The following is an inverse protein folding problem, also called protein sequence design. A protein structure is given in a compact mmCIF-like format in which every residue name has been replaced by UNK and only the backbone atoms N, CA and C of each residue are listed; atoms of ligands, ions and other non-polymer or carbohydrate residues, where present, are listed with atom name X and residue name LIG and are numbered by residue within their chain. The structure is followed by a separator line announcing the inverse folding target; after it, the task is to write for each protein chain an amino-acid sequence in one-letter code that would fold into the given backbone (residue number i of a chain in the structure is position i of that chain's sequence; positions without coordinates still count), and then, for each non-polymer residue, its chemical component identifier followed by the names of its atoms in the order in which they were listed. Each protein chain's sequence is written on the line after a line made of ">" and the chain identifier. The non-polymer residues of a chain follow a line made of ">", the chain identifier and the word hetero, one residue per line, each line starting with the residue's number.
data_IF_002570389443
#
_entry.id   IF_002570389443
#
_cell.length_a   1.000
_cell.length_b   1.000
_cell.length_c   1.000
_cell.angle_alpha   90.00
_cell.angle_beta   90.00
_cell.angle_gamma   90.00
#
_symmetry.space_group_name_H-M   'P 1'
#
loop_
_entity.id
_entity.type
_entity.pdbx_description
1 polymer ?
#
# COMPACT_ATOMS: atom_id res chain seq x y z
N UNK A 1 9.51 -2.10 -14.09
CA UNK A 1 8.19 -1.05 -14.57
C UNK A 1 7.40 -1.37 -14.03
N UNK A 2 6.65 -0.15 -13.86
CA UNK A 2 5.60 -0.70 -12.44
C UNK A 2 3.90 -0.92 -13.92
N UNK A 3 3.16 -1.57 -13.73
CA UNK A 3 2.29 -2.25 -14.40
C UNK A 3 1.55 -2.13 -14.15
N UNK A 4 0.64 -0.95 -13.62
CA UNK A 4 -0.56 -0.82 -12.75
C UNK A 4 -1.79 -2.02 -13.44
N UNK A 5 -2.36 -2.30 -12.55
CA UNK A 5 -3.13 -4.30 -13.02
C UNK A 5 -4.73 -3.30 -13.77
N UNK A 6 -4.92 -2.43 -14.41
CA UNK A 6 -6.29 -1.94 -14.87
C UNK A 6 -6.57 -2.96 -15.70
N UNK A 7 -6.01 -3.96 -16.45
CA UNK A 7 -6.24 -5.10 -17.42
C UNK A 7 -6.50 -6.43 -17.21
N UNK A 8 -6.44 -6.11 -15.54
CA UNK A 8 -7.16 -8.08 -15.16
C UNK A 8 -8.47 -7.93 -14.61
N UNK A 9 -8.69 -9.45 -14.75
CA UNK A 9 -10.17 -9.19 -14.63
C UNK A 9 -10.23 -9.62 -13.17
N UNK A 10 -10.78 -8.52 -12.67
CA UNK A 10 -10.91 -8.47 -11.14
C UNK A 10 -12.12 -9.76 -10.62
N UNK A 11 -12.52 -10.37 -11.20
CA UNK A 11 -13.94 -11.03 -10.61
C UNK A 11 -13.63 -12.27 -10.75
N UNK A 12 -12.42 -13.09 -11.65
CA UNK A 12 -11.82 -13.72 -11.98
C UNK A 12 -11.06 -14.31 -11.08
N UNK A 13 -10.25 -12.82 -10.30
CA UNK A 13 -8.98 -13.01 -9.42
C UNK A 13 -9.95 -13.38 -8.09
N UNK A 14 -11.26 -12.78 -8.03
CA UNK A 14 -11.56 -12.50 -6.75
C UNK A 14 -12.76 -14.22 -6.41
N UNK A 15 -13.00 -14.92 -7.45
CA UNK A 15 -13.33 -16.30 -7.52
C UNK A 15 -12.31 -17.48 -7.21
N UNK A 16 -11.08 -16.96 -7.24
CA UNK A 16 -10.04 -18.32 -7.26
C UNK A 16 -9.02 -17.82 -6.31
N UNK A 17 -9.28 -18.42 -4.69
CA UNK A 17 -8.60 -17.88 -3.82
C UNK A 17 -7.21 -17.65 -3.70
N UNK A 18 -6.45 -19.38 -4.36
CA UNK A 18 -5.01 -19.26 -4.65
C UNK A 18 -4.61 -17.99 -5.81
N UNK A 19 -5.10 -17.56 -6.73
CA UNK A 19 -4.99 -17.04 -7.60
C UNK A 19 -4.78 -15.47 -6.96
N UNK A 20 -6.00 -15.29 -5.97
CA UNK A 20 -5.83 -13.89 -5.04
C UNK A 20 -4.68 -13.70 -4.25
N UNK A 21 -3.78 -14.94 -3.34
CA UNK A 21 -3.24 -14.41 -2.54
C UNK A 21 -2.11 -14.74 -3.60
N UNK A 22 -1.08 -15.43 -4.79
CA UNK A 22 -0.43 -15.17 -5.86
C UNK A 22 -0.72 -13.35 -5.83
N UNK A 23 -1.59 -12.94 -6.45
CA UNK A 23 -1.64 -11.89 -6.88
C UNK A 23 -1.23 -10.57 -6.24
N UNK A 24 -1.96 -10.76 -4.46
CA UNK A 24 -1.35 -10.11 -3.57
C UNK A 24 0.50 -9.95 -3.08
N UNK A 25 1.08 -11.13 -2.98
CA UNK A 25 2.33 -11.16 -3.37
C UNK A 25 3.22 -10.82 -4.28
N UNK A 26 2.42 -10.42 -5.90
CA UNK A 26 3.22 -9.90 -6.77
C UNK A 26 3.82 -8.58 -7.10
N UNK A 27 2.88 -7.84 -6.12
CA UNK A 27 3.48 -6.58 -5.10
C UNK A 27 4.48 -6.06 -4.82
N UNK A 28 5.10 -7.38 -3.94
CA UNK A 28 6.24 -7.20 -3.27
C UNK A 28 7.44 -6.79 -3.96
N UNK A 29 7.69 -7.30 -4.67
CA UNK A 29 9.36 -6.83 -5.61
C UNK A 29 9.16 -5.31 -6.16
N UNK A 30 7.71 -4.98 -6.18
CA UNK A 30 7.69 -3.22 -6.78
C UNK A 30 7.44 -2.85 -5.39
N UNK A 31 7.74 -3.12 -3.88
CA UNK A 31 8.26 -2.58 -2.95
C UNK A 31 9.25 -2.58 -2.71
N UNK A 32 9.65 -3.65 -2.92
CA UNK A 32 11.38 -3.86 -2.94
C UNK A 32 12.00 -2.69 -3.42
N UNK A 33 11.38 -2.53 -4.90
CA UNK A 33 12.31 -1.42 -5.46
C UNK A 33 11.76 0.48 -5.32
N UNK A 34 10.93 0.15 -4.65
CA UNK A 34 10.21 1.52 -4.11
C UNK A 34 10.88 2.29 -2.37
N UNK A 35 11.58 3.43 -2.51
CA UNK A 35 11.52 4.70 -1.27
C UNK A 35 10.74 4.55 -0.27
N UNK A 36 9.81 4.85 -0.77
CA UNK A 36 8.23 5.04 0.43
C UNK A 36 6.99 4.39 -0.93
N UNK A 37 6.51 3.45 -0.07
CA UNK A 37 4.57 2.97 -0.20
C UNK A 37 3.51 4.40 0.14
N UNK A 38 3.01 4.66 -0.40
CA UNK A 38 1.72 5.29 0.01
C UNK A 38 0.56 4.77 -0.82
N UNK A 39 -0.16 4.58 0.74
CA UNK A 39 -1.31 4.41 0.55
C UNK A 39 -2.63 4.99 0.92
N UNK A 40 -3.25 5.11 -0.42
CA UNK A 40 -4.84 5.45 -0.36
C UNK A 40 -5.63 5.24 0.57
N UNK A 41 -6.35 6.13 2.08
CA UNK A 41 -6.60 5.32 2.89
C UNK A 41 -7.95 6.27 2.94
N UNK A 42 -9.19 6.70 1.89
CA UNK A 42 -10.01 7.21 2.04
C UNK A 42 -11.20 7.35 3.35
N UNK A 43 -11.67 7.63 4.11
CA UNK A 43 -12.40 7.79 5.54
C UNK A 43 -11.79 7.32 6.31
N UNK A 44 -10.22 6.85 5.85
CA UNK A 44 -9.22 5.90 6.99
C UNK A 44 -9.19 4.38 6.91
N UNK A 45 -9.61 4.27 6.22
CA UNK A 45 -10.10 3.07 5.93
C UNK A 45 -9.01 2.15 4.80
N UNK A 46 -7.93 1.08 4.75
CA UNK A 46 -7.05 0.19 4.26
C UNK A 46 -7.83 -1.30 4.07
N UNK A 47 -7.94 -1.90 2.82
CA UNK A 47 -7.93 -3.34 3.08
C UNK A 47 -6.52 -4.39 3.24
N UNK A 48 -7.42 -5.57 3.77
CA UNK A 48 -6.93 -6.24 4.17
C UNK A 48 -5.08 -6.47 3.29
N UNK A 49 -5.41 -6.94 2.26
CA UNK A 49 -4.23 -6.86 1.05
C UNK A 49 -3.15 -6.05 1.58
N UNK A 50 -3.77 -4.40 1.49
CA UNK A 50 -3.06 -2.81 1.63
C UNK A 50 -2.08 -3.31 3.02
N UNK A 51 -2.95 -3.62 4.06
CA UNK A 51 -2.01 -3.61 5.26
C UNK A 51 -1.04 -4.90 5.46
N UNK A 52 -0.85 -5.88 4.75
CA UNK A 52 -0.12 -6.65 4.06
C UNK A 52 0.97 -6.27 3.56
N UNK A 53 0.92 -4.97 2.36
CA UNK A 53 1.40 -4.57 1.45
C UNK A 53 2.35 -3.78 2.54
N UNK A 54 1.47 -2.69 3.45
CA UNK A 54 1.78 -2.16 4.20
C UNK A 54 3.18 -2.99 5.10
N UNK A 55 2.53 -3.52 5.57
CA UNK A 55 3.57 -4.43 6.92
C UNK A 55 5.27 -5.06 6.23
N UNK A 56 4.86 -5.09 4.90
CA UNK A 56 6.23 -5.83 4.35
C UNK A 56 6.94 -4.86 4.21
N UNK A 57 6.17 -3.11 3.56
CA UNK A 57 7.27 -2.24 3.08
C UNK A 57 7.86 -1.92 4.40
N UNK A 58 7.24 -2.04 5.57
CA UNK A 58 7.74 -1.20 7.27
C UNK A 58 8.56 -2.34 7.45
N UNK A 59 8.56 -3.75 7.13
CA UNK A 59 9.47 -4.65 7.54
C UNK A 59 10.96 -4.53 6.78
N UNK A 60 10.52 -3.91 5.34
CA UNK A 60 11.52 -3.63 4.78
C UNK A 60 12.69 -2.30 4.92
N UNK A 61 12.02 -1.78 5.97
CA UNK A 61 12.78 0.16 6.32
C UNK A 61 11.80 0.38 5.88
N UNK A 62 10.91 0.59 4.21
CA UNK A 62 10.40 1.80 3.76
C UNK A 62 9.17 2.48 4.54
N UNK A 63 9.59 3.93 4.07
CA UNK A 63 8.62 4.61 4.80
C UNK A 63 7.26 4.55 4.13
N UNK A 64 5.95 4.40 5.41
CA UNK A 64 4.81 4.25 4.87
C UNK A 64 4.43 5.59 5.09
N UNK A 65 3.29 5.59 3.96
CA UNK A 65 2.50 7.53 3.79
C UNK A 65 1.13 6.77 3.44
N UNK A 66 0.84 7.35 4.28
CA UNK A 66 -0.85 7.29 3.97
C UNK A 66 -1.64 8.43 3.88
N UNK A 67 -2.60 8.41 2.82
CA UNK A 67 -3.59 9.68 2.65
C UNK A 67 -4.14 10.50 3.97
N UNK A 68 -4.81 9.50 4.06
CA UNK A 68 -5.66 10.36 5.56
C UNK A 68 -5.24 9.51 6.90
N UNK A 69 -5.65 9.61 8.18
CA UNK A 69 -5.42 8.99 9.18
C UNK A 69 -6.02 7.46 8.93
N UNK A 70 -5.16 6.60 9.14
CA UNK A 70 -6.02 4.76 8.89
C UNK A 70 -6.60 4.78 10.30
N UNK A 71 -7.94 4.35 10.28
CA UNK A 71 -8.70 4.14 11.93
C UNK A 71 -8.62 3.03 12.52
N UNK A 72 -8.34 2.08 11.65
CA UNK A 72 -7.69 0.92 12.71
C UNK A 72 -5.79 1.17 13.12
N UNK A 73 -6.04 0.85 14.58
CA UNK A 73 -4.50 0.59 15.46
C UNK A 73 -3.52 -0.18 14.74
N UNK A 74 -3.89 -1.24 14.25
CA UNK A 74 -2.69 -2.15 13.91
C UNK A 74 -1.88 -1.65 12.69
N UNK A 75 -3.26 -1.48 11.39
CA UNK A 75 -2.29 -0.15 10.48
C UNK A 75 -1.91 0.69 10.48
N UNK A 76 -2.36 1.39 11.48
CA UNK A 76 -1.72 2.49 11.55
C UNK A 76 -0.73 2.79 12.48
N UNK A 77 0.31 1.51 13.44
CA UNK A 77 1.39 1.16 13.66
C UNK A 77 2.20 0.89 12.53
N UNK A 78 2.00 0.56 11.32
CA UNK A 78 2.71 0.76 10.61
C UNK A 78 2.91 2.10 9.68
N UNK A 79 2.24 3.37 9.94
CA UNK A 79 2.46 4.70 9.04
C UNK A 79 3.32 5.51 9.74
N UNK A 80 4.01 6.06 9.35
CA UNK A 80 5.71 6.77 9.34
C UNK A 80 4.77 8.36 9.18
N UNK A 81 4.10 8.54 8.28
CA UNK A 81 3.43 9.67 8.23
C UNK A 81 2.27 9.99 7.21
N UNK A 82 1.34 11.00 7.46
CA UNK A 82 -0.25 11.29 6.85
C UNK A 82 0.24 12.77 6.17
N UNK A 83 -0.44 12.21 4.77
CA UNK A 83 -0.34 13.46 3.92
C UNK A 83 -1.29 13.77 2.91
N UNK A 84 -2.71 14.39 2.70
CA UNK A 84 -2.88 14.21 1.59
C UNK A 84 -2.74 14.43 0.03
N UNK A 85 -3.13 13.78 -0.91
CA UNK A 85 -2.35 13.44 -2.07
C UNK A 85 -1.95 15.18 -2.86
N UNK A 86 -2.21 15.88 -2.28
CA UNK A 86 -1.52 17.20 -3.11
C UNK A 86 -0.02 17.69 -2.41
N UNK A 87 -0.16 17.31 -1.06
CA UNK A 87 1.00 17.41 0.07
C UNK A 87 2.09 16.12 -0.29
N UNK A 88 1.68 14.74 -0.68
CA UNK A 88 2.42 14.05 -0.53
C UNK A 88 3.92 14.12 -0.94
N UNK A 89 4.28 14.66 -2.55
CA UNK A 89 5.21 14.88 -2.51
C UNK A 89 6.13 16.10 -1.80
N UNK A 90 5.46 17.03 -1.22
CA UNK A 90 6.42 18.09 -0.10
C UNK A 90 6.63 17.55 1.36
N UNK A 91 5.70 16.19 1.39
CA UNK A 91 5.89 15.02 2.76
C UNK A 91 7.16 14.85 2.93
N UNK A 92 7.78 14.06 1.04
CA UNK A 92 8.94 13.25 1.02
C UNK A 92 10.21 14.60 1.43
N UNK A 93 9.65 15.73 1.15
CA UNK A 93 11.27 16.68 0.91
C UNK A 93 11.75 17.08 1.90
N UNK A 94 11.61 16.34 3.23
CA UNK A 94 12.34 16.55 4.12
C UNK A 94 14.00 16.11 4.97
N UNK A 95 14.02 15.49 3.85
CA UNK A 95 15.77 15.12 3.55
C UNK A 95 16.78 15.95 2.84
#
# INVERSE_FOLDING_TARGET
>A
MYHPFFDRDQAAIDADPELKQAVTREHFPEIDACDVLYALAPGGYVGASVVIEMAYAFARGKRVVTSEAVGEYAARALVSAVAAPPDFLRALGGF
#
